data_IF_281386016822
#
_entry.id   IF_281386016822
#
_cell.length_a   1.000
_cell.length_b   1.000
_cell.length_c   1.000
_cell.angle_alpha   90.00
_cell.angle_beta   90.00
_cell.angle_gamma   90.00
#
_symmetry.space_group_name_H-M   'P 1'
#
loop_
_entity.id
_entity.type
_entity.pdbx_description
1 polymer ?
#
# COMPACT_ATOMS: atom_id res chain seq x y z
N UNK A 1 -0.95 -49.41 23.94
CA UNK A 1 0.41 -48.38 23.14
C UNK A 1 -0.36 -47.49 21.91
N UNK A 2 -0.95 -48.78 20.88
CA UNK A 2 -1.22 -48.37 19.60
C UNK A 2 -2.79 -47.09 20.25
N UNK A 3 -3.39 -47.31 20.87
CA UNK A 3 -4.63 -46.55 20.97
C UNK A 3 -4.33 -44.85 21.54
N UNK A 4 -3.00 -45.07 22.36
CA UNK A 4 -2.73 -43.30 23.02
C UNK A 4 -1.58 -43.04 21.61
N UNK A 5 -1.09 -43.63 20.45
CA UNK A 5 -1.02 -42.98 19.31
C UNK A 5 -2.17 -42.37 18.66
N UNK A 6 -3.22 -42.63 18.24
CA UNK A 6 -4.67 -41.77 17.84
C UNK A 6 -4.99 -40.69 18.17
N UNK A 7 -4.50 -40.71 19.36
CA UNK A 7 -5.35 -39.31 20.88
C UNK A 7 -4.29 -37.96 20.46
N UNK A 8 -2.85 -38.74 20.15
CA UNK A 8 -1.86 -37.63 19.52
C UNK A 8 -1.92 -36.80 18.14
N UNK A 9 -2.37 -37.96 17.20
CA UNK A 9 -2.32 -37.36 16.34
C UNK A 9 -3.70 -36.10 16.08
N UNK A 10 -4.90 -36.55 16.37
CA UNK A 10 -5.99 -35.55 16.41
C UNK A 10 -5.84 -34.11 17.07
N UNK A 11 -5.19 -33.92 17.96
CA UNK A 11 -4.15 -32.99 18.95
C UNK A 11 -3.65 -31.96 17.94
N UNK A 12 -3.00 -32.76 16.95
CA UNK A 12 -2.13 -31.90 15.74
C UNK A 12 -3.34 -31.50 15.07
N UNK A 13 -4.01 -32.28 14.79
CA UNK A 13 -4.81 -31.60 13.80
C UNK A 13 -5.72 -30.08 13.89
N UNK A 14 -6.31 -30.37 15.24
CA UNK A 14 -6.45 -29.14 15.29
C UNK A 14 -5.94 -27.55 15.94
N UNK A 15 -4.80 -27.71 15.83
CA UNK A 15 -4.14 -26.44 16.33
C UNK A 15 -3.09 -26.24 14.85
N UNK A 16 -3.14 -27.04 13.82
CA UNK A 16 -3.14 -27.02 12.47
C UNK A 16 -3.29 -25.92 11.90
N UNK A 17 -5.18 -25.81 12.02
CA UNK A 17 -6.57 -25.28 11.29
C UNK A 17 -6.48 -24.05 12.16
N UNK A 18 -5.58 -23.33 12.89
CA UNK A 18 -6.08 -22.12 13.45
C UNK A 18 -4.45 -21.26 12.79
N UNK A 19 -4.16 -21.71 12.31
CA UNK A 19 -2.78 -20.89 11.58
C UNK A 19 -2.89 -20.84 10.14
N UNK A 20 -4.04 -21.00 9.56
CA UNK A 20 -4.01 -21.01 7.80
C UNK A 20 -5.67 -20.37 8.28
N UNK A 21 -6.16 -19.44 9.02
CA UNK A 21 -6.90 -18.26 8.71
C UNK A 21 -6.58 -17.36 7.72
N UNK A 22 -6.88 -17.88 6.51
CA UNK A 22 -6.51 -16.94 5.45
C UNK A 22 -7.15 -15.69 5.64
N UNK A 23 -6.91 -14.32 6.22
CA UNK A 23 -7.32 -12.88 6.27
C UNK A 23 -8.18 -12.96 5.42
N UNK A 24 -9.68 -13.42 5.86
CA UNK A 24 -11.27 -13.28 5.21
C UNK A 24 -11.04 -11.88 4.64
N UNK A 25 -10.95 -11.39 3.16
CA UNK A 25 -10.84 -10.07 2.82
C UNK A 25 -11.57 -8.86 3.21
N UNK A 26 -11.25 -8.09 3.85
CA UNK A 26 -11.63 -6.61 4.71
C UNK A 26 -11.81 -5.74 3.51
N UNK A 27 -13.33 -5.07 3.88
CA UNK A 27 -13.54 -3.91 3.30
C UNK A 27 -12.73 -2.79 4.36
N UNK A 28 -12.07 -2.06 3.71
CA UNK A 28 -11.43 -0.87 4.14
C UNK A 28 -12.14 0.18 3.68
N UNK A 29 -13.17 1.17 4.37
CA UNK A 29 -13.53 2.52 4.47
C UNK A 29 -12.55 3.53 4.72
N UNK A 30 -12.17 4.42 3.80
CA UNK A 30 -11.61 5.76 4.03
C UNK A 30 -12.72 6.49 3.48
N UNK A 31 -13.66 7.02 4.27
CA UNK A 31 -15.04 8.19 3.55
C UNK A 31 -14.26 9.34 3.58
N UNK A 32 -12.78 9.72 4.37
CA UNK A 32 -12.27 11.23 4.42
C UNK A 32 -11.09 11.17 4.87
N UNK A 33 -10.38 12.36 4.29
CA UNK A 33 -8.97 12.57 5.15
C UNK A 33 -8.51 12.21 6.77
N UNK A 34 -9.75 12.64 7.31
CA UNK A 34 -9.88 12.48 8.94
C UNK A 34 -9.81 11.43 9.23
N UNK A 35 -10.17 10.54 8.39
CA UNK A 35 -10.56 9.02 8.76
C UNK A 35 -9.31 8.33 9.12
N UNK A 36 -8.33 8.76 8.44
CA UNK A 36 -6.65 7.88 8.61
C UNK A 36 -5.85 8.51 9.53
N UNK A 37 -5.11 7.85 10.08
CA UNK A 37 -3.87 8.19 10.94
C UNK A 37 -2.49 8.30 10.17
N UNK A 38 -2.61 9.71 9.35
CA UNK A 38 -1.36 10.05 9.07
C UNK A 38 0.08 9.69 9.82
N UNK A 39 1.24 9.15 9.09
CA UNK A 39 2.38 9.03 9.48
C UNK A 39 3.42 9.65 8.73
N UNK A 40 4.35 10.08 9.08
CA UNK A 40 5.65 10.47 8.58
C UNK A 40 5.70 9.46 7.48
N UNK A 41 6.28 10.37 6.15
CA UNK A 41 6.61 9.43 4.34
C UNK A 41 8.09 8.95 5.01
N UNK A 42 8.38 7.58 4.30
CA UNK A 42 9.92 7.70 4.09
C UNK A 42 10.63 8.04 3.61
N UNK A 43 12.10 8.50 3.81
CA UNK A 43 12.75 9.77 3.33
C UNK A 43 12.94 9.69 1.76
N UNK A 44 12.60 8.56 1.02
CA UNK A 44 12.77 8.73 -0.23
C UNK A 44 11.63 9.25 -0.92
N UNK A 45 10.72 9.50 -0.20
CA UNK A 45 9.88 10.50 -0.60
C UNK A 45 10.06 12.36 -0.23
N UNK A 46 9.21 13.14 -0.98
CA UNK A 46 9.61 14.83 -0.53
C UNK A 46 9.46 15.22 0.48
N UNK A 47 10.41 15.76 1.23
CA UNK A 47 10.02 16.28 2.75
C UNK A 47 8.79 16.56 3.48
N UNK A 48 8.21 16.40 4.60
CA UNK A 48 6.87 17.13 4.49
C UNK A 48 5.44 16.27 4.19
N UNK A 49 6.29 14.81 3.06
CA UNK A 49 5.24 13.80 3.05
C UNK A 49 4.37 12.62 4.09
N UNK A 50 3.37 12.93 3.86
CA UNK A 50 2.18 11.64 5.04
C UNK A 50 2.07 10.23 4.33
N UNK A 51 1.90 9.53 4.58
CA UNK A 51 1.43 7.98 4.43
C UNK A 51 0.62 7.25 5.11
N UNK A 52 -0.23 6.75 4.84
CA UNK A 52 -0.62 5.82 5.21
C UNK A 52 -1.14 4.77 4.76
N UNK A 53 -0.78 2.92 5.27
CA UNK A 53 -0.34 1.78 4.58
C UNK A 53 -2.20 1.66 4.93
N UNK A 54 -3.54 1.45 3.63
CA UNK A 54 -4.40 0.97 3.98
C UNK A 54 -4.54 -0.69 3.64
N UNK A 55 -4.19 -1.08 2.77
CA UNK A 55 -3.87 -2.70 2.65
C UNK A 55 -2.68 -3.45 2.12
N UNK A 56 -2.01 -4.45 2.67
CA UNK A 56 -1.02 -5.03 2.00
C UNK A 56 0.19 -4.69 2.77
N UNK A 57 0.94 -5.16 2.34
CA UNK A 57 2.37 -4.61 3.03
C UNK A 57 3.25 -3.93 2.05
N UNK A 58 3.54 -2.75 1.38
CA UNK A 58 4.76 -2.59 0.49
C UNK A 58 5.85 -2.85 0.21
N UNK A 59 6.72 -3.57 1.47
CA UNK A 59 8.32 -4.04 1.91
C UNK A 59 7.59 -5.69 1.38
N UNK A 60 6.73 -5.74 1.15
CA UNK A 60 6.48 -7.67 0.79
C UNK A 60 5.74 -7.49 -0.93
N UNK A 61 6.35 -8.79 -1.12
CA UNK A 61 5.34 -9.25 -2.58
C UNK A 61 4.48 -9.22 -2.56
N UNK A 62 3.52 -8.91 -3.38
CA UNK A 62 1.79 -8.94 -3.40
C UNK A 62 1.14 -7.57 -3.41
N UNK A 63 -0.02 -7.82 -3.41
CA UNK A 63 -0.87 -5.99 -3.94
C UNK A 63 -0.87 -5.48 -2.40
N UNK A 64 -0.57 -4.20 -2.45
CA UNK A 64 -0.98 -3.17 -1.73
C UNK A 64 -1.71 -1.64 -1.86
N UNK A 65 -1.79 -1.36 -0.97
CA UNK A 65 -2.82 0.05 -1.26
C UNK A 65 -2.19 0.87 -0.29
N UNK A 66 -1.93 2.20 -0.48
CA UNK A 66 -1.44 3.34 0.24
C UNK A 66 -1.94 5.09 0.07
N UNK A 67 -2.15 5.55 1.16
CA UNK A 67 -2.91 6.99 0.68
C UNK A 67 -1.44 7.48 0.99
N UNK A 68 -1.68 8.91 0.06
CA UNK A 68 0.05 9.52 0.03
C UNK A 68 -0.31 10.92 -0.73
N UNK A 69 -0.23 11.48 1.04
CA UNK A 69 -0.10 13.46 0.55
C UNK A 69 1.09 14.02 0.65
N UNK A 70 1.68 15.09 -0.14
CA UNK A 70 2.62 15.25 -0.58
C UNK A 70 2.39 17.09 -0.28
N UNK A 71 3.60 17.67 0.52
CA UNK A 71 3.23 19.46 0.40
C UNK A 71 3.23 19.88 -0.92
N UNK A 72 2.48 20.92 -1.30
CA UNK A 72 2.45 21.68 -2.83
C UNK A 72 3.75 22.24 -3.41
N UNK A 73 3.80 22.19 -4.95
CA UNK A 73 5.05 22.47 -5.76
C UNK A 73 5.93 21.41 -4.92
N UNK A 74 5.79 19.95 -4.49
CA UNK A 74 6.85 18.94 -4.49
C UNK A 74 7.06 18.14 -5.52
N UNK A 75 8.39 17.49 -5.96
CA UNK A 75 9.03 16.95 -7.11
C UNK A 75 9.35 15.61 -6.47
N UNK A 76 8.48 14.69 -6.99
CA UNK A 76 8.96 13.14 -6.85
C UNK A 76 9.87 12.85 -7.59
N UNK A 77 11.44 12.24 -7.83
CA UNK A 77 12.13 12.26 -8.35
C UNK A 77 12.32 11.07 -9.50
N UNK A 78 12.56 10.65 -10.71
CA UNK A 78 11.96 9.83 -11.29
C UNK A 78 12.62 8.35 -10.60
N UNK A 79 11.95 7.60 -10.50
CA UNK A 79 12.40 6.24 -10.34
C UNK A 79 11.80 5.10 -10.96
N UNK A 80 12.17 3.70 -10.99
CA UNK A 80 11.27 2.57 -11.36
C UNK A 80 10.83 1.53 -10.30
N UNK A 81 9.39 1.52 -10.97
CA UNK A 81 9.17 0.17 -10.31
C UNK A 81 9.24 -1.46 -10.71
N UNK A 82 8.89 -2.06 -9.44
CA UNK A 82 9.23 -3.45 -9.78
C UNK A 82 7.78 -4.13 -9.90
N UNK A 83 6.86 -3.43 -9.88
CA UNK A 83 5.75 -3.95 -9.97
C UNK A 83 4.96 -2.73 -10.27
N UNK A 84 3.70 -3.06 -11.40
CA UNK A 84 2.61 -2.21 -11.77
C UNK A 84 1.87 -1.03 -10.61
N UNK A 85 2.01 0.13 -10.97
CA UNK A 85 1.35 1.31 -10.16
C UNK A 85 -0.04 1.82 -10.59
N UNK A 86 -0.62 1.78 -9.42
CA UNK A 86 -1.86 2.72 -9.91
C UNK A 86 -2.13 3.82 -9.07
N UNK A 87 -1.98 4.96 -9.44
CA UNK A 87 -2.79 6.17 -8.65
C UNK A 87 -3.96 6.84 -9.11
N UNK A 88 -4.45 7.75 -8.32
CA UNK A 88 -5.67 8.48 -8.66
C UNK A 88 -5.47 9.62 -7.82
N UNK A 89 -5.81 10.80 -8.51
CA UNK A 89 -5.66 11.98 -7.33
C UNK A 89 -7.38 12.17 -6.87
N UNK A 90 -6.55 12.13 -5.54
CA UNK A 90 -7.93 12.47 -4.55
C UNK A 90 -8.30 13.79 -4.46
N UNK A 91 -7.57 14.94 -4.30
CA UNK A 91 -7.01 16.00 -4.45
C UNK A 91 -6.02 16.62 -4.59
N UNK A 92 -6.27 17.72 -5.44
CA UNK A 92 -5.15 18.79 -5.99
C UNK A 92 -4.75 18.25 -7.46
N UNK A 93 -3.69 18.67 -7.45
CA UNK A 93 -3.01 18.54 -9.02
C UNK A 93 -1.83 17.82 -8.71
N UNK A 94 -1.38 16.37 -10.13
CA UNK A 94 -0.56 15.38 -9.98
C UNK A 94 -0.07 15.89 -11.26
N UNK A 95 1.47 16.38 -12.08
CA UNK A 95 1.71 16.49 -12.84
C UNK A 95 2.50 15.26 -13.32
N UNK A 96 2.07 14.37 -13.88
CA UNK A 96 2.83 13.05 -14.39
C UNK A 96 3.47 13.21 -15.88
N UNK A 97 4.81 12.73 -15.35
CA UNK A 97 5.56 12.05 -16.66
C UNK A 97 6.34 10.95 -16.51
N UNK A 98 6.86 10.05 -17.69
CA UNK A 98 7.51 9.10 -17.94
C UNK A 98 8.84 9.21 -18.49
N UNK A 99 10.14 9.00 -18.25
CA UNK A 99 11.51 9.18 -18.19
C UNK A 99 12.75 9.12 -17.54
N UNK A 100 14.08 9.37 -18.06
CA UNK A 100 15.21 8.97 -16.80
C UNK A 100 15.01 10.15 -16.40
N UNK A 101 14.60 11.46 -16.83
CA UNK A 101 14.88 12.64 -16.27
C UNK A 101 13.08 13.38 -16.24
N UNK A 102 13.68 14.85 -15.24
CA UNK A 102 12.51 15.44 -15.11
C UNK A 102 12.08 16.36 -16.25
N UNK A 103 11.25 16.15 -16.65
CA UNK A 103 10.55 17.08 -18.03
C UNK A 103 9.40 17.66 -17.63
N UNK A 104 9.36 19.23 -17.11
CA UNK A 104 8.22 20.11 -16.96
C UNK A 104 7.57 20.42 -18.07
N UNK A 105 7.96 20.09 -18.83
CA UNK A 105 7.30 20.51 -20.15
C UNK A 105 5.94 19.57 -21.06
N UNK A 106 6.71 18.00 -20.70
CA UNK A 106 5.42 17.63 -21.42
C UNK A 106 5.04 16.76 -20.34
N UNK A 107 5.09 16.71 -19.48
CA UNK A 107 4.11 16.25 -18.20
C UNK A 107 2.32 16.24 -18.37
N UNK A 108 1.86 15.13 -18.05
CA UNK A 108 0.11 15.04 -18.10
C UNK A 108 0.08 15.77 -16.94
N UNK A 109 -0.86 16.15 -16.65
CA UNK A 109 -1.80 17.01 -15.53
C UNK A 109 -2.74 16.31 -15.29
N UNK A 110 -2.97 15.38 -14.12
CA UNK A 110 -3.93 14.79 -13.46
C UNK A 110 -4.61 15.70 -12.83
N UNK A 111 -5.64 15.29 -12.48
CA UNK A 111 -6.83 16.31 -11.49
C UNK A 111 -7.52 15.06 -10.97
N UNK A 112 -8.40 15.68 -10.24
CA UNK A 112 -9.02 14.65 -9.13
C UNK A 112 -9.65 13.67 -9.63
N UNK A 113 -9.77 12.33 -9.58
CA UNK A 113 -10.04 11.18 -10.42
C UNK A 113 -9.40 11.08 -11.16
N UNK A 114 -8.33 11.67 -11.97
CA UNK A 114 -7.23 10.83 -12.59
C UNK A 114 -6.42 10.47 -12.12
#
# INVERSE_FOLDING_TARGET
>A
MRQLLLAALIVAAAVGQRAAAEEAGRMVLVPDDAAVKWQPAPANLPKGSQLVVLAGDPAKPGPFALRVKFPPNTLVAPHRHATDENLTVISGELYHGMGETVDKAHGHKLEQGG
#
